data_IF_877254793060
#
_entry.id   IF_877254793060
#
_cell.length_a   1.000
_cell.length_b   1.000
_cell.length_c   1.000
_cell.angle_alpha   90.00
_cell.angle_beta   90.00
_cell.angle_gamma   90.00
#
_symmetry.space_group_name_H-M   'P 1'
#
loop_
_entity.id
_entity.type
_entity.pdbx_description
1 polymer ?
#
# COMPACT_ATOMS: atom_id res chain seq x y z
N UNK A 1 -0.33 -15.34 1.77
CA UNK A 1 0.55 -14.56 0.63
C UNK A 1 -0.05 -15.54 -0.13
N UNK A 2 -1.38 -15.24 -1.31
CA UNK A 2 -1.57 -15.31 -2.47
C UNK A 2 -0.51 -16.49 -3.94
N UNK A 3 0.91 -15.63 -3.67
CA UNK A 3 1.77 -15.76 -4.32
C UNK A 3 2.06 -16.03 -5.80
N UNK A 4 0.62 -14.97 -6.75
CA UNK A 4 0.76 -14.64 -7.61
C UNK A 4 0.99 -13.48 -7.97
N UNK A 5 2.12 -13.05 -8.98
CA UNK A 5 2.50 -11.78 -9.95
C UNK A 5 1.54 -10.91 -10.55
N UNK A 6 1.50 -9.81 -10.19
CA UNK A 6 0.48 -9.36 -11.01
C UNK A 6 1.27 -8.03 -11.14
N UNK A 7 0.44 -7.19 -12.17
CA UNK A 7 1.29 -6.01 -13.03
C UNK A 7 -0.27 -4.79 -12.17
N UNK A 8 0.21 -4.20 -11.49
CA UNK A 8 -0.45 -3.06 -10.58
C UNK A 8 -0.05 -2.16 -11.43
N UNK A 9 -1.05 -0.67 -11.28
CA UNK A 9 -1.17 0.37 -11.55
C UNK A 9 -0.98 0.88 -10.30
N UNK A 10 -0.30 2.65 -10.63
CA UNK A 10 0.15 2.92 -8.97
C UNK A 10 -1.79 4.43 -9.55
N UNK A 11 -2.41 4.16 -8.66
CA UNK A 11 -3.32 5.20 -8.51
C UNK A 11 -3.12 6.82 -9.21
N UNK A 12 -3.82 7.31 -9.23
CA UNK A 12 -3.77 8.73 -9.98
C UNK A 12 -3.37 9.84 -8.63
N UNK A 13 -4.03 9.50 -7.50
CA UNK A 13 -3.44 10.33 -6.32
C UNK A 13 -2.47 9.81 -6.01
N UNK A 14 -1.72 9.09 -5.81
CA UNK A 14 -0.27 8.70 -5.46
C UNK A 14 0.85 9.12 -6.06
N UNK A 15 0.87 9.14 -7.67
CA UNK A 15 1.55 9.06 -8.87
C UNK A 15 2.37 10.41 -8.92
N UNK A 16 2.17 11.50 -7.89
CA UNK A 16 3.17 12.79 -7.46
C UNK A 16 3.73 12.69 -6.45
N UNK A 17 2.56 12.07 -5.10
CA UNK A 17 3.01 12.10 -3.57
C UNK A 17 4.14 11.14 -3.50
N UNK A 18 3.70 10.10 -3.52
CA UNK A 18 4.18 8.44 -3.21
C UNK A 18 4.87 7.76 -4.25
N UNK A 19 6.40 7.54 -3.51
CA UNK A 19 7.39 6.78 -4.51
C UNK A 19 7.12 5.32 -3.89
N UNK A 20 6.84 4.56 -5.00
CA UNK A 20 7.00 2.86 -4.29
C UNK A 20 8.10 2.75 -5.26
N UNK A 21 8.93 1.41 -4.30
CA UNK A 21 10.08 0.72 -4.78
C UNK A 21 9.63 -0.50 -4.39
N UNK A 22 11.09 -1.56 -5.10
CA UNK A 22 11.26 -2.85 -4.73
C UNK A 22 11.32 -2.79 -3.29
N UNK A 23 10.27 -3.91 -2.65
CA UNK A 23 10.68 -4.04 -1.51
C UNK A 23 9.44 -3.45 -0.39
N UNK A 24 9.53 -2.27 -0.98
CA UNK A 24 7.93 -1.77 -0.24
C UNK A 24 6.84 -2.85 -0.17
N UNK A 25 5.59 -2.42 0.85
CA UNK A 25 4.31 -3.16 1.30
C UNK A 25 3.29 -2.16 0.79
N UNK A 26 2.64 -2.77 -0.29
CA UNK A 26 1.65 -1.98 -0.65
C UNK A 26 0.04 -2.53 -0.69
N UNK A 27 -1.03 -1.74 -0.41
CA UNK A 27 -2.25 -2.45 -0.84
C UNK A 27 -2.66 -2.43 -1.64
N UNK A 28 -3.20 -3.37 -2.19
CA UNK A 28 -3.34 -3.57 -3.58
C UNK A 28 -5.35 -3.99 -3.89
N UNK A 29 -6.02 -3.27 -4.66
CA UNK A 29 -7.55 -3.58 -4.85
C UNK A 29 -7.04 -4.43 -6.14
N UNK A 30 -7.67 -5.68 -6.49
CA UNK A 30 -7.93 -6.90 -6.93
C UNK A 30 -8.90 -6.35 -8.32
N UNK A 31 -9.53 -6.55 -8.84
CA UNK A 31 -10.08 -6.25 -10.38
C UNK A 31 -10.80 -7.30 -10.19
N UNK A 32 -12.04 -7.35 -10.91
CA UNK A 32 -12.94 -8.78 -10.83
C UNK A 32 -12.77 -9.81 -12.78
N UNK A 33 -12.42 -8.62 -13.15
CA UNK A 33 -12.81 -9.33 -14.29
C UNK A 33 -11.27 -9.29 -15.47
N UNK A 34 -10.35 -8.83 -14.27
CA UNK A 34 -8.86 -8.88 -14.52
C UNK A 34 -7.79 -9.51 -13.64
N UNK A 35 -8.07 -10.74 -13.05
CA UNK A 35 -6.53 -11.47 -11.80
C UNK A 35 -5.32 -10.58 -13.45
N UNK A 36 -4.28 -11.55 -12.70
CA UNK A 36 -2.78 -10.94 -13.70
C UNK A 36 -3.21 -9.01 -13.54
N UNK A 37 -3.76 -8.75 -13.04
CA UNK A 37 -3.80 -6.82 -12.67
C UNK A 37 -4.26 -6.44 -11.47
N UNK A 38 -4.32 -5.34 -11.57
CA UNK A 38 -4.28 -4.89 -9.92
C UNK A 38 -4.07 -3.27 -10.05
N UNK A 39 -4.68 -2.34 -8.89
CA UNK A 39 -4.40 -1.29 -8.71
C UNK A 39 -3.79 -0.91 -7.03
N UNK A 40 -2.59 -0.16 -7.15
CA UNK A 40 -2.18 0.05 -5.46
C UNK A 40 -2.52 1.20 -5.30
N UNK A 41 -3.42 1.12 -4.34
CA UNK A 41 -4.08 2.05 -3.47
C UNK A 41 -3.48 2.70 -2.56
N UNK A 42 -2.51 2.02 -1.78
CA UNK A 42 -1.78 2.66 -0.88
C UNK A 42 -0.46 1.75 -0.72
N UNK A 43 0.74 2.82 -0.07
CA UNK A 43 1.83 2.23 0.24
C UNK A 43 1.77 2.15 1.97
N UNK A 44 2.55 1.02 2.44
CA UNK A 44 2.91 1.08 4.31
C UNK A 44 3.95 1.57 4.00
N UNK A 45 4.31 2.03 5.66
CA UNK A 45 5.75 2.75 5.97
C UNK A 45 6.15 1.37 6.78
N UNK A 46 7.59 1.38 6.98
CA UNK A 46 8.40 0.31 7.61
C UNK A 46 7.91 -0.23 8.77
N UNK A 47 7.11 0.93 9.56
CA UNK A 47 6.20 0.29 10.93
C UNK A 47 5.10 0.46 10.62
N UNK A 48 4.43 0.59 9.93
CA UNK A 48 3.15 0.19 9.78
C UNK A 48 3.43 -1.42 9.04
N UNK A 49 4.06 -1.62 8.62
CA UNK A 49 4.09 -3.33 7.99
C UNK A 49 4.57 -4.28 8.68
N UNK A 50 5.51 -3.60 9.67
CA UNK A 50 5.63 -4.50 11.24
C UNK A 50 4.58 -4.49 12.39
N UNK A 51 3.59 -3.68 12.49
CA UNK A 51 2.43 -3.68 12.45
C UNK A 51 1.40 -4.74 12.22
N UNK A 52 1.63 -4.29 10.65
CA UNK A 52 0.60 -5.57 10.00
C UNK A 52 1.29 -6.63 10.27
N UNK A 53 2.96 -7.09 10.58
CA UNK A 53 3.14 -8.09 10.39
C UNK A 53 2.83 -8.89 12.52
N UNK A 54 2.65 -7.95 13.19
CA UNK A 54 2.35 -8.45 14.69
C UNK A 54 0.75 -8.62 14.59
N UNK A 55 -0.18 -8.02 13.71
CA UNK A 55 -1.27 -8.73 13.65
C UNK A 55 -1.42 -9.80 12.63
N UNK A 56 -0.72 -10.29 12.40
CA UNK A 56 -1.26 -11.92 11.98
C UNK A 56 -1.34 -11.95 10.72
N UNK A 57 -1.60 -10.73 9.49
CA UNK A 57 -2.17 -9.95 8.13
C UNK A 57 -0.94 -10.28 7.24
N UNK A 58 0.15 -10.64 7.85
CA UNK A 58 1.45 -10.47 6.83
C UNK A 58 2.32 -11.88 7.13
N UNK A 59 2.44 -12.94 6.90
CA UNK A 59 3.51 -14.15 6.51
C UNK A 59 4.81 -13.62 7.31
N UNK A 60 5.18 -14.53 8.68
CA UNK A 60 6.32 -13.94 9.26
C UNK A 60 7.70 -14.15 8.18
N UNK A 61 7.79 -14.73 7.74
CA UNK A 61 8.58 -14.68 6.37
C UNK A 61 8.51 -13.86 5.88
N UNK A 62 8.09 -12.38 6.04
CA UNK A 62 8.39 -11.57 4.77
C UNK A 62 9.70 -10.01 5.72
N UNK A 63 10.48 -9.98 4.67
CA UNK A 63 11.21 -9.27 5.06
C UNK A 63 10.95 -7.74 4.69
N UNK A 64 10.50 -6.33 5.94
CA UNK A 64 10.62 -5.10 5.76
C UNK A 64 11.59 -4.78 5.57
N UNK A 65 11.65 -3.81 4.36
CA UNK A 65 12.88 -2.88 4.28
C UNK A 65 12.44 -1.19 4.94
N UNK A 66 13.57 -0.95 5.39
CA UNK A 66 13.32 0.37 5.82
C UNK A 66 14.29 1.62 5.03
N UNK A 67 13.63 1.07 3.76
CA UNK A 67 13.75 2.08 3.14
C UNK A 67 12.66 3.88 3.35
N UNK A 68 12.93 4.37 4.56
CA UNK A 68 12.38 5.40 4.88
C UNK A 68 12.65 6.73 4.32
N UNK A 69 11.77 6.85 2.78
CA UNK A 69 12.32 8.17 2.03
C UNK A 69 11.87 9.37 3.05
N UNK A 70 13.23 9.94 3.89
CA UNK A 70 12.73 11.11 4.51
C UNK A 70 12.69 12.69 4.02
N UNK A 71 11.36 12.20 3.30
CA UNK A 71 10.84 13.50 2.30
C UNK A 71 9.58 14.02 1.94
N UNK A 72 8.82 13.54 2.82
CA UNK A 72 7.30 13.87 2.62
C UNK A 72 7.07 14.99 3.95
N UNK A 73 7.98 15.31 5.25
CA UNK A 73 7.46 16.57 6.32
C UNK A 73 7.23 17.70 5.72
N UNK A 74 6.82 18.00 4.24
CA UNK A 74 6.69 19.75 4.04
C UNK A 74 5.12 19.12 3.56
N UNK A 75 4.04 19.65 4.55
CA UNK A 75 2.79 20.29 4.51
C UNK A 75 1.69 20.11 4.00
N UNK A 76 1.03 19.14 4.05
CA UNK A 76 0.11 18.73 3.83
C UNK A 76 -1.27 17.66 4.96
N UNK A 77 -2.26 18.42 4.99
CA UNK A 77 -3.04 17.30 5.89
C UNK A 77 -2.79 15.84 5.25
N UNK A 78 -2.88 15.21 6.16
CA UNK A 78 -2.64 13.28 5.80
C UNK A 78 -4.05 13.02 4.79
N UNK A 79 -3.90 13.49 3.47
CA UNK A 79 -4.91 12.94 2.71
C UNK A 79 -4.87 11.90 2.31
N UNK A 80 -3.67 10.72 2.82
CA UNK A 80 -3.79 9.65 2.53
C UNK A 80 -4.26 8.47 3.61
N UNK A 81 -4.99 9.38 4.80
CA UNK A 81 -6.10 8.92 5.80
C UNK A 81 -7.65 8.62 4.81
N UNK A 82 -7.56 7.07 4.25
CA UNK A 82 -8.91 6.66 4.32
C UNK A 82 -9.68 7.01 5.29
N UNK A 83 -10.40 7.77 5.06
CA UNK A 83 -11.73 7.13 6.24
C UNK A 83 -12.76 6.65 5.80
N UNK A 84 -12.77 5.39 6.82
CA UNK A 84 -13.51 4.21 6.07
C UNK A 84 -15.08 4.21 6.18
N UNK A 85 -15.51 4.95 7.14
CA UNK A 85 -17.36 5.76 7.56
C UNK A 85 -17.67 6.42 6.03
N UNK A 86 -16.86 6.73 5.16
CA UNK A 86 -17.04 6.73 3.52
C UNK A 86 -17.74 6.05 2.81
N UNK A 87 -17.05 4.69 2.86
CA UNK A 87 -17.53 3.59 2.28
C UNK A 87 -18.51 2.17 2.35
N UNK A 88 -19.54 2.93 3.84
CA UNK A 88 -20.61 2.57 4.00
C UNK A 88 -22.09 2.80 3.10
N UNK A 89 -21.52 3.76 2.47
CA UNK A 89 -22.68 4.11 1.08
C UNK A 89 -22.21 3.71 -0.41
N UNK A 90 -22.29 2.47 -0.69
CA UNK A 90 -22.27 1.61 -1.84
C UNK A 90 -23.31 0.32 -1.50
#
# INVERSE_FOLDING_TARGET
MDGVKRLCHIRGKMRKKVWVNAGDVVLVGLRDYQDEKADVILKYMADEARSLKAYGELPDSIRVNDTDTFGDEEGGENDDYIDFDDISEI
#
